data_IF_619533017647
#
_entry.id   IF_619533017647
#
_cell.length_a   1.000
_cell.length_b   1.000
_cell.length_c   1.000
_cell.angle_alpha   90.00
_cell.angle_beta   90.00
_cell.angle_gamma   90.00
#
_symmetry.space_group_name_H-M   'P 1'
#
loop_
_entity.id
_entity.type
_entity.pdbx_description
1 polymer ?
#
# COMPACT_ATOMS: atom_id res chain seq x y z
N UNK A 1 -6.79 11.29 -9.12
CA UNK A 1 -7.20 10.37 -10.47
C UNK A 1 -8.67 10.14 -10.37
N UNK A 2 -9.78 10.12 -9.59
CA UNK A 2 -11.00 10.11 -9.67
C UNK A 2 -11.38 10.91 -10.95
N UNK A 3 -11.03 11.78 -11.38
CA UNK A 3 -11.99 12.66 -12.75
C UNK A 3 -11.30 11.76 -14.25
N UNK A 4 -9.99 10.94 -13.94
CA UNK A 4 -10.11 10.43 -15.02
C UNK A 4 -10.85 8.72 -15.74
N UNK A 5 -11.09 9.13 -16.94
CA UNK A 5 -11.25 7.61 -17.56
C UNK A 5 -10.70 6.09 -17.27
N UNK A 6 -11.66 5.33 -17.21
CA UNK A 6 -10.91 4.06 -16.85
C UNK A 6 -9.71 3.66 -17.63
N UNK A 7 -9.46 3.92 -18.38
CA UNK A 7 -8.27 3.80 -19.27
C UNK A 7 -7.37 4.57 -19.07
N UNK A 8 -7.16 5.83 -18.64
CA UNK A 8 -6.04 6.54 -18.18
C UNK A 8 -5.69 5.98 -16.47
N UNK A 9 -6.56 5.77 -15.71
CA UNK A 9 -6.70 5.19 -14.39
C UNK A 9 -5.81 3.77 -14.16
N UNK A 10 -5.81 3.08 -15.51
CA UNK A 10 -5.16 1.86 -15.66
C UNK A 10 -3.85 1.57 -15.48
N UNK A 11 -3.44 2.74 -16.46
CA UNK A 11 -1.71 3.35 -16.47
C UNK A 11 -1.06 3.88 -15.63
N UNK A 12 -1.66 4.98 -15.10
CA UNK A 12 -1.27 6.11 -14.39
C UNK A 12 -1.37 6.33 -12.46
N UNK A 13 -2.55 5.62 -12.50
CA UNK A 13 -3.24 5.52 -11.11
C UNK A 13 -1.93 4.22 -9.82
N UNK A 14 -1.88 5.46 -8.54
CA UNK A 14 -1.01 4.49 -7.71
C UNK A 14 0.28 4.55 -7.53
N UNK A 15 0.77 5.31 -8.75
CA UNK A 15 1.93 5.67 -8.83
C UNK A 15 2.26 7.23 -9.46
N UNK A 16 2.66 8.21 -8.41
CA UNK A 16 2.71 9.69 -8.69
C UNK A 16 3.87 9.64 -8.64
N UNK A 17 5.18 10.13 -9.59
CA UNK A 17 6.52 10.02 -9.61
C UNK A 17 7.11 11.76 -9.18
N UNK A 18 7.99 11.76 -8.21
CA UNK A 18 8.31 12.96 -7.74
C UNK A 18 9.78 13.57 -8.98
N UNK A 19 10.06 15.13 -8.44
CA UNK A 19 11.28 15.29 -9.39
C UNK A 19 12.48 14.35 -9.02
N UNK A 20 12.86 13.89 -10.35
CA UNK A 20 14.12 12.69 -10.07
C UNK A 20 13.51 11.13 -9.81
N UNK A 21 12.95 11.03 -9.46
CA UNK A 21 12.12 9.61 -9.51
C UNK A 21 11.65 8.94 -10.80
N UNK A 22 11.66 7.87 -10.80
CA UNK A 22 11.12 6.64 -11.94
C UNK A 22 9.99 7.05 -12.37
N UNK A 23 9.58 7.06 -13.73
CA UNK A 23 8.57 7.00 -14.02
C UNK A 23 7.69 5.93 -13.98
N UNK A 24 8.34 4.66 -14.37
CA UNK A 24 7.67 3.96 -13.61
C UNK A 24 7.85 3.31 -11.99
N UNK A 25 6.95 2.59 -11.60
CA UNK A 25 6.93 1.87 -10.02
C UNK A 25 8.27 0.94 -10.02
N UNK A 26 8.87 0.96 -9.12
CA UNK A 26 10.32 0.74 -8.83
C UNK A 26 9.24 -0.75 -7.96
N UNK A 27 10.60 -1.95 -8.35
CA UNK A 27 9.80 -3.22 -7.34
C UNK A 27 10.79 -2.76 -5.82
N UNK A 28 10.52 -3.12 -4.98
CA UNK A 28 11.24 -2.60 -3.46
C UNK A 28 11.38 -4.31 -2.73
N UNK A 29 12.32 -4.58 -3.40
CA UNK A 29 12.88 -5.85 -2.85
C UNK A 29 13.52 -6.21 -1.54
N UNK A 30 12.86 -5.42 -0.56
CA UNK A 30 13.02 -5.27 1.08
C UNK A 30 12.49 -5.63 1.90
N UNK A 31 13.19 -6.44 3.21
CA UNK A 31 11.96 -6.63 3.81
C UNK A 31 12.57 -5.84 4.98
N UNK A 32 13.08 -4.81 4.81
CA UNK A 32 13.47 -3.89 6.27
C UNK A 32 13.94 -2.60 5.24
N UNK A 33 13.80 -1.48 6.00
CA UNK A 33 14.38 -0.40 5.92
C UNK A 33 15.00 0.28 6.86
N UNK A 34 15.97 1.37 6.27
CA UNK A 34 16.80 1.72 7.20
C UNK A 34 17.13 3.05 7.40
N UNK A 35 17.14 3.55 8.68
CA UNK A 35 16.63 5.01 9.33
C UNK A 35 17.88 4.97 9.84
N UNK A 36 18.41 6.31 9.97
CA UNK A 36 19.58 7.39 10.50
C UNK A 36 19.92 7.31 11.96
N UNK A 37 18.49 7.14 13.14
CA UNK A 37 18.66 6.76 14.15
C UNK A 37 17.51 6.33 14.86
N UNK A 38 17.88 5.15 16.15
CA UNK A 38 17.07 4.34 16.93
C UNK A 38 15.47 5.43 17.54
N UNK A 39 16.12 6.63 17.29
CA UNK A 39 14.62 7.50 17.70
C UNK A 39 13.42 7.95 16.40
N UNK A 40 14.15 7.65 15.14
CA UNK A 40 13.33 7.75 14.06
C UNK A 40 12.28 6.53 14.20
N UNK A 41 12.89 5.08 14.37
CA UNK A 41 12.95 3.99 14.46
C UNK A 41 11.52 4.25 15.33
N UNK A 42 11.80 4.34 17.04
CA UNK A 42 10.70 4.41 17.85
C UNK A 42 9.56 5.47 17.15
N UNK A 43 9.26 6.09 16.64
CA UNK A 43 8.27 6.91 16.42
C UNK A 43 7.41 6.21 15.38
N UNK A 44 8.40 5.47 14.15
CA UNK A 44 7.62 5.03 13.34
C UNK A 44 7.07 3.37 14.25
N UNK A 45 7.32 2.88 15.24
CA UNK A 45 6.60 2.06 16.04
C UNK A 45 5.40 2.36 16.77
N UNK A 46 5.55 4.01 17.19
CA UNK A 46 4.59 4.06 18.11
C UNK A 46 3.59 5.53 17.49
N UNK A 47 3.73 4.96 16.32
CA UNK A 47 2.57 5.42 15.14
C UNK A 47 2.52 6.98 14.62
N UNK A 48 3.82 7.62 15.76
CA UNK A 48 4.08 9.08 16.06
C UNK A 48 4.16 9.78 14.81
N UNK A 49 4.92 8.88 14.04
CA UNK A 49 5.69 9.19 12.81
C UNK A 49 5.13 8.36 10.99
N UNK A 50 5.06 8.85 9.89
CA UNK A 50 5.02 7.70 8.89
C UNK A 50 6.03 7.76 7.95
N UNK A 51 5.73 6.21 7.82
CA UNK A 51 7.59 5.96 7.06
C UNK A 51 7.48 4.36 6.96
N UNK A 52 8.09 3.98 6.34
CA UNK A 52 8.13 2.44 5.81
C UNK A 52 9.15 1.96 7.09
N UNK A 53 8.75 0.89 7.34
CA UNK A 53 10.10 -0.15 8.49
C UNK A 53 10.30 -1.53 8.08
N UNK A 54 9.07 -2.05 7.81
CA UNK A 54 8.82 -3.64 7.56
C UNK A 54 8.08 -3.95 6.54
N UNK A 55 8.23 -5.00 5.45
CA UNK A 55 7.40 -4.91 3.95
C UNK A 55 5.85 -5.40 4.56
N UNK A 56 6.14 -6.21 5.64
CA UNK A 56 5.23 -7.32 6.50
C UNK A 56 4.00 -6.07 6.47
N UNK A 57 4.14 -5.10 7.03
CA UNK A 57 3.11 -3.82 7.17
C UNK A 57 2.96 -2.68 6.26
N UNK A 58 4.04 -2.93 5.15
CA UNK A 58 3.82 -1.71 4.36
C UNK A 58 4.91 -1.68 3.21
N UNK A 59 4.74 -1.59 2.13
CA UNK A 59 5.85 -1.11 0.95
C UNK A 59 5.41 -0.45 -0.18
N UNK A 60 6.51 0.48 -0.46
CA UNK A 60 5.88 1.32 -1.27
C UNK A 60 5.37 0.80 -2.64
N UNK A 61 5.75 -0.32 -3.34
CA UNK A 61 5.23 -1.10 -4.10
C UNK A 61 4.49 -1.84 -4.02
N UNK A 62 3.81 -2.43 -2.94
CA UNK A 62 2.50 -3.13 -2.93
C UNK A 62 1.59 -2.03 -2.50
N UNK A 63 1.67 -1.12 -1.57
CA UNK A 63 0.73 0.32 -1.61
C UNK A 63 0.60 1.18 -2.69
N UNK A 64 1.37 1.25 -3.64
CA UNK A 64 1.24 1.62 -4.72
C UNK A 64 -0.09 1.21 -5.83
N UNK A 65 0.07 -0.67 -5.85
CA UNK A 65 -0.71 -1.59 -6.34
C UNK A 65 -1.86 -1.48 -5.80
N UNK A 66 -1.70 -1.67 -4.36
CA UNK A 66 -3.22 -1.42 -3.86
C UNK A 66 -4.19 -0.26 -4.36
N UNK A 67 -3.48 0.77 -4.13
CA UNK A 67 -3.70 1.95 -4.88
C UNK A 67 -4.33 2.24 -5.94
N UNK A 68 -3.65 1.58 -6.56
CA UNK A 68 -4.53 1.86 -7.95
C UNK A 68 -5.63 1.07 -8.41
N UNK A 69 -5.94 -0.45 -7.44
CA UNK A 69 -7.10 -1.33 -7.16
C UNK A 69 -7.93 -0.52 -7.01
N UNK A 70 -8.05 0.30 -5.78
CA UNK A 70 -8.52 0.83 -5.21
C UNK A 70 -9.66 1.90 -5.85
N UNK A 71 -7.96 2.57 -6.96
CA UNK A 71 -8.78 3.48 -7.59
C UNK A 71 -9.96 2.94 -8.65
N UNK A 72 -9.48 2.06 -9.27
CA UNK A 72 -10.16 1.36 -10.13
C UNK A 72 -11.67 0.73 -9.86
N UNK A 73 -11.68 0.37 -8.94
CA UNK A 73 -12.76 -0.08 -8.21
C UNK A 73 -13.57 0.54 -7.31
N UNK A 74 -13.30 1.99 -7.43
CA UNK A 74 -14.02 3.03 -6.76
C UNK A 74 -14.17 3.00 -5.45
N UNK A 75 -13.00 2.31 -4.63
CA UNK A 75 -13.08 1.83 -3.26
C UNK A 75 -12.55 2.93 -2.74
N UNK A 76 -12.57 2.86 -1.63
CA UNK A 76 -11.59 3.58 -0.62
C UNK A 76 -10.21 3.42 -0.20
N UNK A 77 -9.77 2.05 0.11
CA UNK A 77 -8.19 1.71 0.18
C UNK A 77 -8.23 0.04 -0.20
N UNK A 78 -7.65 -0.72 -0.68
CA UNK A 78 -7.49 -1.93 -0.95
C UNK A 78 -6.67 -2.74 -0.17
N UNK A 79 -6.01 -3.49 -0.18
CA UNK A 79 -4.51 -4.57 0.54
C UNK A 79 -4.73 -5.89 -0.01
N UNK A 80 -3.72 -6.03 -0.35
CA UNK A 80 -2.75 -7.07 -1.28
C UNK A 80 -2.49 -8.42 -0.04
N UNK A 81 -2.55 -9.65 -0.50
CA UNK A 81 -3.18 -11.07 0.34
C UNK A 81 -1.53 -11.66 -0.72
N UNK A 82 -1.36 -12.81 0.07
CA UNK A 82 -0.81 -13.86 -0.97
C UNK A 82 -1.42 -14.64 -2.40
N UNK A 83 -2.73 -14.97 -1.76
CA UNK A 83 -3.45 -15.71 -2.53
C UNK A 83 -5.09 -15.43 -2.09
N UNK A 84 -6.01 -15.71 -3.46
CA UNK A 84 -7.74 -15.37 -3.63
C UNK A 84 -8.33 -15.57 -2.07
N UNK A 85 -7.47 -16.97 -1.28
CA UNK A 85 -8.37 -17.82 -0.13
C UNK A 85 -7.96 -16.98 0.54
N UNK A 86 -6.65 -16.35 1.01
CA UNK A 86 -6.57 -15.65 1.95
C UNK A 86 -7.22 -14.13 1.72
N UNK A 87 -7.41 -13.27 0.69
CA UNK A 87 -8.18 -12.51 0.67
C UNK A 87 -9.58 -12.68 0.82
N UNK A 88 -10.24 -13.71 0.88
CA UNK A 88 -11.53 -14.08 1.13
C UNK A 88 -11.90 -14.67 3.07
N UNK A 89 -10.74 -15.14 3.12
CA UNK A 89 -10.86 -15.43 4.66
C UNK A 89 -10.62 -14.01 5.41
N UNK A 90 -9.52 -13.36 4.70
CA UNK A 90 -9.81 -12.22 5.79
C UNK A 90 -11.07 -11.02 5.58
N UNK A 91 -11.67 -11.24 4.69
CA UNK A 91 -13.30 -10.52 4.48
C UNK A 91 -13.81 -10.84 5.14
N UNK A 92 -13.96 -12.11 5.20
CA UNK A 92 -15.20 -12.86 5.68
C UNK A 92 -14.69 -12.48 7.66
N UNK A 93 -13.67 -13.06 7.84
CA UNK A 93 -13.19 -12.95 9.20
C UNK A 93 -13.36 -11.56 9.85
N UNK A 94 -13.16 -11.08 9.09
CA UNK A 94 -12.60 -9.24 9.65
C UNK A 94 -14.64 -8.44 10.03
N UNK A 95 -15.49 -9.06 9.02
CA UNK A 95 -16.55 -9.06 8.41
C UNK A 95 -17.45 -9.46 10.29
N UNK A 96 -16.94 -10.75 10.24
CA UNK A 96 -17.40 -11.31 11.54
C UNK A 96 -17.19 -11.00 12.84
N UNK A 97 -15.98 -10.10 12.64
CA UNK A 97 -15.46 -9.82 14.17
C UNK A 97 -16.22 -8.57 14.62
N UNK A 98 -16.44 -7.94 13.34
CA UNK A 98 -17.43 -6.61 13.69
C UNK A 98 -18.30 -6.92 14.71
N UNK A 99 -19.27 -8.12 13.95
CA UNK A 99 -20.57 -8.40 14.32
C UNK A 99 -21.10 -9.25 15.47
N UNK A 100 -19.67 -9.79 16.04
CA UNK A 100 -19.76 -10.18 17.15
C UNK A 100 -19.63 -9.68 18.50
#
# INVERSE_FOLDING_TARGET
>A
MSNYEIETKCIQSGWKPKTGEPRMLPIYQSTTFKYDTTDQMGKLFDLEADGYFYTRLQNPTNDAVAAKIADLEGGVAAILTSSGQAANFYAVFNLSLIHI
#
